data_IF_619865059705
#
_entry.id   IF_619865059705
#
_cell.length_a   1.000
_cell.length_b   1.000
_cell.length_c   1.000
_cell.angle_alpha   90.00
_cell.angle_beta   90.00
_cell.angle_gamma   90.00
#
_symmetry.space_group_name_H-M   'P 1'
#
loop_
_entity.id
_entity.type
_entity.pdbx_description
1 polymer ?
#
# COMPACT_ATOMS: atom_id res chain seq x y z
N UNK A 1 -18.99 -1.29 7.31
CA UNK A 1 -18.60 -0.21 6.37
C UNK A 1 -17.49 -0.58 5.53
N UNK A 2 -17.44 -0.98 4.11
CA UNK A 2 -16.18 -1.26 3.64
C UNK A 2 -14.79 -0.32 3.96
N UNK A 3 -13.78 -0.58 4.28
CA UNK A 3 -12.49 0.40 3.88
C UNK A 3 -12.37 1.35 3.00
N UNK A 4 -13.26 2.70 3.74
CA UNK A 4 -13.40 3.58 2.56
C UNK A 4 -11.70 4.15 2.06
N UNK A 5 -10.58 3.59 2.20
CA UNK A 5 -9.45 4.04 1.97
C UNK A 5 -8.46 3.06 1.52
N UNK A 6 -8.85 2.55 0.50
CA UNK A 6 -8.10 1.01 0.52
C UNK A 6 -6.89 0.72 1.28
N UNK A 7 -7.31 0.51 2.31
CA UNK A 7 -6.26 -0.01 3.38
C UNK A 7 -6.03 0.80 4.36
N UNK A 8 -4.97 0.66 5.40
CA UNK A 8 -4.83 0.45 6.65
C UNK A 8 -4.68 2.46 7.23
N UNK A 9 -5.02 2.70 6.48
CA UNK A 9 -4.60 4.70 5.90
C UNK A 9 -3.43 4.84 6.17
N UNK A 10 -2.19 4.23 6.30
CA UNK A 10 -0.67 4.25 6.14
C UNK A 10 -0.58 4.90 4.71
N UNK A 11 0.39 5.87 5.19
CA UNK A 11 0.52 6.88 3.73
C UNK A 11 1.97 5.58 3.08
N UNK A 12 1.69 5.68 1.82
CA UNK A 12 2.73 5.20 0.75
C UNK A 12 3.81 6.26 0.98
N UNK A 13 4.88 6.21 1.45
CA UNK A 13 6.22 7.19 1.28
C UNK A 13 6.77 6.75 0.05
N UNK A 14 7.54 6.17 -0.18
CA UNK A 14 7.81 5.85 -1.86
C UNK A 14 7.13 6.83 -2.82
N UNK A 15 5.89 6.69 -2.79
CA UNK A 15 5.04 7.75 -3.78
C UNK A 15 5.00 8.75 -3.33
N UNK A 16 4.74 8.98 -2.36
CA UNK A 16 4.37 10.40 -1.50
C UNK A 16 5.65 11.22 -1.23
N UNK A 17 6.76 10.84 -1.20
CA UNK A 17 7.68 11.49 -0.98
C UNK A 17 8.19 12.22 -2.21
N UNK A 18 8.65 11.60 -3.32
CA UNK A 18 8.68 12.31 -4.63
C UNK A 18 7.75 13.00 -4.99
N UNK A 19 6.30 12.97 -4.66
CA UNK A 19 5.60 13.93 -5.42
C UNK A 19 5.30 15.43 -4.33
N UNK A 20 5.73 15.14 -3.26
CA UNK A 20 5.75 16.26 -2.40
C UNK A 20 6.96 17.08 -2.68
N UNK A 21 8.48 16.16 -2.70
CA UNK A 21 9.62 17.01 -3.17
C UNK A 21 9.18 17.56 -4.56
N UNK A 22 8.68 17.13 -5.59
CA UNK A 22 8.13 17.58 -6.72
C UNK A 22 7.55 19.30 -6.40
N UNK A 23 6.47 19.43 -5.62
CA UNK A 23 5.72 20.29 -5.81
C UNK A 23 6.58 21.32 -4.86
N UNK A 24 7.82 21.02 -3.86
CA UNK A 24 8.55 22.05 -3.07
C UNK A 24 9.17 22.40 -4.05
N UNK A 25 10.22 21.59 -4.83
CA UNK A 25 10.98 22.47 -5.84
C UNK A 25 10.48 23.27 -7.12
N UNK A 26 9.10 22.64 -7.47
CA UNK A 26 8.44 23.98 -8.40
C UNK A 26 8.23 24.85 -7.86
N UNK A 27 7.90 25.03 -6.68
CA UNK A 27 7.26 25.73 -5.60
C UNK A 27 9.04 26.94 -5.41
N UNK A 28 9.73 26.63 -5.17
CA UNK A 28 11.22 27.04 -5.18
C UNK A 28 11.84 28.01 -6.25
N UNK A 29 11.10 27.05 -7.74
CA UNK A 29 11.50 27.69 -9.07
C UNK A 29 10.57 28.98 -9.57
N UNK A 30 9.97 29.05 -8.70
CA UNK A 30 8.75 30.32 -8.68
C UNK A 30 8.82 31.19 -8.20
N UNK A 31 9.67 31.45 -6.99
CA UNK A 31 10.02 32.05 -6.13
C UNK A 31 11.07 33.02 -6.56
N UNK A 32 10.65 34.40 -7.03
CA UNK A 32 11.11 35.57 -7.09
C UNK A 32 12.47 36.09 -6.01
N UNK A 33 13.09 34.90 -5.51
CA UNK A 33 14.23 35.38 -4.42
C UNK A 33 15.64 35.23 -5.16
N UNK A 34 16.89 36.15 -5.01
CA UNK A 34 17.84 36.67 -6.22
C UNK A 34 19.02 35.10 -5.58
N UNK A 35 18.85 35.09 -4.24
CA UNK A 35 19.72 33.44 -3.33
C UNK A 35 18.77 32.26 -4.29
N UNK A 36 17.59 32.15 -4.28
CA UNK A 36 16.56 30.88 -4.67
C UNK A 36 16.94 30.65 -6.15
N UNK A 37 17.06 31.55 -6.43
CA UNK A 37 17.78 31.94 -8.54
C UNK A 37 18.78 31.39 -8.56
N UNK A 38 19.84 32.28 -7.96
CA UNK A 38 20.91 31.73 -8.07
C UNK A 38 21.13 29.85 -7.24
N UNK A 39 20.69 29.28 -6.36
CA UNK A 39 20.38 27.53 -6.84
C UNK A 39 19.80 27.10 -7.97
N UNK A 40 19.09 27.41 -8.00
CA UNK A 40 18.08 26.74 -9.21
C UNK A 40 18.79 26.76 -10.31
N UNK A 41 19.86 27.81 -10.83
CA UNK A 41 20.73 27.68 -11.43
C UNK A 41 21.95 26.62 -11.81
N UNK A 42 22.01 26.48 -10.70
CA UNK A 42 23.34 24.72 -10.28
C UNK A 42 22.87 24.12 -10.84
N UNK A 43 23.78 22.81 -11.13
CA UNK A 43 23.84 21.83 -11.58
C UNK A 43 23.42 20.83 -11.20
N UNK A 44 23.97 20.94 -9.69
CA UNK A 44 23.03 20.10 -8.87
C UNK A 44 21.67 20.49 -8.33
N UNK A 45 20.98 21.47 -8.77
CA UNK A 45 19.76 21.46 -8.55
C UNK A 45 19.18 20.89 -9.61
N UNK A 46 19.93 21.23 -11.11
CA UNK A 46 18.86 20.14 -12.34
C UNK A 46 19.01 19.02 -12.10
N UNK A 47 19.89 18.21 -11.68
CA UNK A 47 20.23 16.63 -11.62
C UNK A 47 18.76 16.52 -10.54
N UNK A 48 18.94 17.43 -9.34
CA UNK A 48 17.74 17.05 -8.38
C UNK A 48 16.40 17.04 -9.16
N UNK A 49 16.32 17.98 -9.52
CA UNK A 49 14.84 18.05 -10.33
C UNK A 49 14.69 17.26 -11.12
N UNK A 50 16.34 16.63 -12.49
CA UNK A 50 15.39 15.51 -13.18
C UNK A 50 15.40 14.09 -12.59
N UNK A 51 16.16 13.75 -11.57
CA UNK A 51 15.77 12.59 -10.87
C UNK A 51 13.84 12.76 -10.02
N UNK A 52 13.94 13.76 -9.42
CA UNK A 52 12.18 14.03 -9.17
C UNK A 52 11.77 14.38 -10.00
N UNK A 53 11.65 14.15 -11.60
CA UNK A 53 10.74 14.14 -12.52
C UNK A 53 10.50 12.71 -12.92
N UNK A 54 11.60 11.75 -12.72
CA UNK A 54 11.01 10.31 -13.07
C UNK A 54 9.71 9.98 -12.72
N UNK A 55 9.04 8.81 -13.42
CA UNK A 55 7.62 8.63 -12.98
C UNK A 55 7.70 8.04 -11.90
N UNK A 56 6.47 7.95 -11.04
CA UNK A 56 6.29 7.41 -9.72
C UNK A 56 5.03 6.47 -10.13
N UNK A 57 5.51 5.40 -9.40
CA UNK A 57 4.68 4.10 -10.03
C UNK A 57 3.95 3.56 -9.11
N UNK A 58 2.64 3.27 -9.13
CA UNK A 58 1.60 2.36 -8.11
C UNK A 58 1.67 1.16 -9.09
N UNK A 59 2.84 -0.01 -8.95
CA UNK A 59 2.12 -1.01 -9.79
C UNK A 59 2.35 -0.70 -11.00
N UNK A 60 1.72 -1.39 -12.20
CA UNK A 60 1.54 -0.37 -13.66
C UNK A 60 1.50 0.90 -13.58
N UNK A 61 0.56 1.44 -13.36
CA UNK A 61 -0.29 2.57 -13.17
C UNK A 61 0.90 3.37 -12.82
N UNK A 62 1.21 4.39 -13.59
CA UNK A 62 1.85 6.40 -13.39
C UNK A 62 0.88 6.45 -12.58
N UNK A 63 1.32 7.55 -11.35
CA UNK A 63 0.74 8.33 -10.44
C UNK A 63 1.48 9.87 -10.62
N UNK A 64 0.59 11.15 -10.61
CA UNK A 64 1.18 12.51 -11.10
C UNK A 64 1.03 13.52 -9.08
N UNK A 65 -0.14 12.90 -8.86
CA UNK A 65 -1.10 13.21 -7.79
C UNK A 65 -0.93 12.54 -6.76
N UNK A 66 -1.32 13.34 -5.50
CA UNK A 66 -1.43 12.24 -3.89
C UNK A 66 -3.58 11.76 -4.56
N UNK A 67 -3.90 12.47 -5.43
CA UNK A 67 -5.67 11.90 -5.63
C UNK A 67 -5.45 10.92 -6.52
N UNK A 68 -4.87 10.74 -7.74
CA UNK A 68 -4.28 9.78 -8.44
C UNK A 68 -4.06 7.93 -7.53
N UNK A 69 -2.36 8.73 -6.80
CA UNK A 69 -2.31 7.86 -5.79
C UNK A 69 -3.12 7.22 -4.88
N UNK A 70 -4.06 7.67 -4.43
CA UNK A 70 -4.91 7.70 -3.43
C UNK A 70 -5.85 6.56 -4.54
N UNK A 71 -6.25 6.79 -5.57
CA UNK A 71 -7.53 6.40 -6.56
C UNK A 71 -6.80 4.73 -7.03
N UNK A 72 -5.69 4.76 -7.49
CA UNK A 72 -4.81 3.18 -7.45
C UNK A 72 -4.44 2.52 -6.92
N UNK A 73 -4.26 3.22 -5.79
CA UNK A 73 -4.29 2.42 -4.03
C UNK A 73 -5.76 1.82 -4.38
N UNK A 74 -6.59 2.92 -4.23
CA UNK A 74 -7.73 2.00 -3.67
C UNK A 74 -8.36 0.93 -4.58
N UNK A 75 -8.31 1.19 -6.05
CA UNK A 75 -8.55 0.41 -7.06
C UNK A 75 -7.74 -1.13 -7.00
N UNK A 76 -6.46 -1.39 -6.81
CA UNK A 76 -5.89 -2.42 -6.04
C UNK A 76 -6.09 -3.00 -5.13
N UNK A 77 -6.78 -2.16 -4.09
CA UNK A 77 -6.85 -3.03 -2.70
C UNK A 77 -8.58 -3.25 -2.85
N UNK A 78 -9.33 -2.49 -3.74
CA UNK A 78 -10.82 -3.29 -3.95
C UNK A 78 -10.75 -4.54 -4.52
N UNK A 79 -9.86 -4.72 -5.41
CA UNK A 79 -9.48 -6.29 -6.33
C UNK A 79 -9.19 -7.16 -5.01
N UNK A 80 -8.54 -6.92 -4.16
CA UNK A 80 -7.99 -7.73 -2.89
C UNK A 80 -9.01 -8.26 -1.74
N UNK A 81 -10.01 -7.51 -1.88
CA UNK A 81 -11.02 -7.33 -1.20
C UNK A 81 -12.11 -8.67 -0.90
N UNK A 82 -11.77 -8.99 -2.24
CA UNK A 82 -12.78 -10.44 -2.96
C UNK A 82 -11.84 -11.39 -2.62
N UNK A 83 -10.92 -11.44 -1.23
CA UNK A 83 -9.50 -13.01 -0.72
C UNK A 83 -8.82 -12.28 -2.09
N UNK A 84 -8.83 -12.29 -3.07
CA UNK A 84 -8.11 -12.59 -4.07
C UNK A 84 -6.60 -11.65 -3.68
N UNK A 85 -5.63 -12.39 -3.86
CA UNK A 85 -4.20 -12.02 -3.18
C UNK A 85 -3.81 -10.96 -4.64
N UNK A 86 -3.29 -9.90 -3.86
CA UNK A 86 -3.08 -8.57 -4.81
C UNK A 86 -2.12 -9.48 -6.04
N UNK A 87 -2.36 -8.65 -7.22
CA UNK A 87 -1.82 -9.28 -8.16
C UNK A 87 -0.34 -8.18 -7.97
N UNK A 88 0.80 -9.36 -8.23
CA UNK A 88 2.20 -8.91 -8.24
C UNK A 88 3.05 -8.21 -7.27
N UNK A 89 2.43 -8.94 -5.68
CA UNK A 89 3.35 -8.65 -4.22
C UNK A 89 4.11 -9.77 -4.99
N UNK A 90 5.67 -8.90 -4.85
CA UNK A 90 6.69 -10.00 -4.86
C UNK A 90 7.15 -10.42 -3.39
N UNK A 91 6.43 -11.56 -3.16
CA UNK A 91 7.13 -11.95 -2.00
C UNK A 91 8.21 -11.64 -1.91
N UNK A 92 9.01 -10.82 -1.51
CA UNK A 92 10.40 -10.55 -1.16
C UNK A 92 10.93 -11.99 0.06
N UNK A 93 12.23 -11.96 -0.03
CA UNK A 93 12.84 -13.62 1.03
C UNK A 93 12.14 -12.65 2.74
N UNK A 94 12.46 -11.38 2.63
CA UNK A 94 12.07 -11.11 3.47
C UNK A 94 10.90 -10.93 4.46
N UNK A 95 9.75 -10.85 3.95
CA UNK A 95 8.44 -10.98 3.88
C UNK A 95 7.76 -11.82 4.22
N UNK A 96 8.78 -13.39 3.87
CA UNK A 96 8.60 -14.55 4.32
C UNK A 96 9.63 -15.41 5.77
N UNK A 97 10.15 -14.13 6.61
CA UNK A 97 11.74 -14.11 7.67
C UNK A 97 10.91 -14.48 8.59
N UNK A 98 9.51 -14.22 9.05
CA UNK A 98 8.76 -14.25 10.39
C UNK A 98 8.33 -15.98 10.33
N UNK A 99 8.52 -16.40 9.11
CA UNK A 99 8.39 -18.03 8.93
C UNK A 99 9.41 -18.83 10.30
N UNK A 100 10.85 -18.49 9.63
CA UNK A 100 11.72 -19.03 10.04
C UNK A 100 11.98 -18.16 12.14
N UNK A 101 11.54 -17.12 12.03
CA UNK A 101 11.51 -16.74 13.18
C UNK A 101 10.77 -16.22 14.34
N UNK A 102 10.08 -17.62 14.53
CA UNK A 102 8.98 -17.13 15.09
C UNK A 102 9.22 -16.80 16.26
N UNK A 103 10.42 -15.93 17.33
CA UNK A 103 10.48 -15.85 18.30
C UNK A 103 10.11 -14.41 18.70
N UNK A 104 10.31 -13.55 16.68
CA UNK A 104 10.03 -12.10 16.50
C UNK A 104 8.63 -11.89 16.57
N UNK A 105 7.55 -12.47 17.26
CA UNK A 105 5.98 -12.27 17.25
C UNK A 105 5.91 -13.02 18.25
N UNK A 106 4.52 -12.79 18.98
CA UNK A 106 4.14 -13.24 19.68
C UNK A 106 2.78 -14.52 19.67
N UNK A 107 3.26 -15.69 20.30
CA UNK A 107 3.07 -17.19 19.33
C UNK A 107 1.47 -17.39 19.21
N UNK A 108 0.17 -16.15 19.71
CA UNK A 108 -0.82 -16.18 19.38
C UNK A 108 -0.92 -15.29 17.45
N UNK A 109 -0.37 -14.34 17.53
CA UNK A 109 0.10 -13.73 15.95
C UNK A 109 0.65 -14.86 15.00
N UNK A 110 1.66 -15.45 15.54
CA UNK A 110 2.37 -16.64 14.29
C UNK A 110 1.78 -17.39 14.41
N UNK A 111 0.84 -18.33 15.26
CA UNK A 111 -0.41 -19.46 14.71
C UNK A 111 -1.12 -18.54 13.52
N UNK A 112 -1.74 -17.16 14.28
CA UNK A 112 -2.74 -17.04 13.26
C UNK A 112 -2.60 -16.24 11.60
N UNK A 113 -1.19 -15.83 12.33
CA UNK A 113 -0.50 -15.64 10.66
C UNK A 113 0.25 -16.71 9.76
N UNK A 114 0.00 -18.58 10.51
CA UNK A 114 -0.07 -19.65 9.47
C UNK A 114 -0.89 -19.80 9.26
N UNK A 115 -1.88 -19.91 9.82
CA UNK A 115 -3.43 -20.43 9.39
C UNK A 115 -3.83 -19.44 8.29
N UNK A 116 -3.30 -18.08 8.22
CA UNK A 116 -4.13 -17.22 7.38
C UNK A 116 -3.46 -17.55 6.01
N UNK A 117 -2.15 -17.43 5.85
CA UNK A 117 -1.12 -17.91 4.74
C UNK A 117 -1.77 -19.45 4.36
N UNK A 118 -1.77 -20.50 5.03
CA UNK A 118 -2.42 -22.06 4.66
C UNK A 118 -3.57 -21.94 4.36
N UNK A 119 -4.58 -20.59 4.43
CA UNK A 119 -5.69 -20.98 4.12
C UNK A 119 -6.66 -21.79 5.25
N UNK A 120 -6.25 -21.72 6.30
CA UNK A 120 -6.80 -22.89 7.79
C UNK A 120 -7.90 -21.58 8.73
N UNK A 121 -7.57 -20.58 8.32
CA UNK A 121 -8.59 -19.57 9.26
C UNK A 121 -10.17 -20.30 9.39
N UNK A 122 -10.72 -20.59 10.42
CA UNK A 122 -12.05 -20.82 10.41
C UNK A 122 -12.63 -19.80 9.78
N UNK A 123 -13.08 -19.92 8.75
CA UNK A 123 -14.61 -18.91 7.92
C UNK A 123 -16.03 -19.40 9.09
N UNK A 124 -16.93 -18.58 8.91
CA UNK A 124 -17.83 -18.81 9.50
C UNK A 124 -18.50 -19.93 8.51
N UNK A 125 -18.92 -19.86 7.15
CA UNK A 125 -19.25 -20.33 6.27
C UNK A 125 -18.39 -22.41 6.67
N UNK A 126 -17.65 -22.16 6.87
CA UNK A 126 -16.84 -23.69 6.92
C UNK A 126 -17.30 -24.14 8.77
N UNK A 127 -17.62 -23.23 9.41
CA UNK A 127 -18.25 -23.94 10.58
C UNK A 127 -19.47 -24.31 10.89
N UNK A 128 -20.09 -23.25 9.46
CA UNK A 128 -21.92 -23.77 9.03
C UNK A 128 -22.13 -25.11 8.21
N UNK A 129 -20.94 -25.55 7.59
CA UNK A 129 -20.91 -26.78 7.13
C UNK A 129 -21.53 -27.83 7.87
N UNK A 130 -22.63 -28.68 7.36
CA UNK A 130 -23.12 -29.73 8.67
C UNK A 130 -24.48 -29.28 9.35
N UNK A 131 -24.68 -27.88 9.43
CA UNK A 131 -25.58 -26.67 10.41
C UNK A 131 -25.80 -25.85 9.42
N UNK A 132 -27.90 -26.49 9.17
CA UNK A 132 -28.24 -25.64 8.65
C UNK A 132 -28.75 -24.15 8.80
N UNK A 133 -28.82 -24.19 10.73
CA UNK A 133 -29.34 -22.72 10.94
C UNK A 133 -28.31 -22.07 11.83
N UNK A 134 -27.05 -22.01 11.01
CA UNK A 134 -25.87 -21.41 11.17
C UNK A 134 -25.86 -20.03 10.68
N UNK A 135 -25.19 -19.06 10.93
CA UNK A 135 -25.08 -17.53 10.49
C UNK A 135 -23.38 -17.58 9.55
N UNK A 136 -23.82 -17.83 8.08
CA UNK A 136 -22.92 -17.76 7.04
C UNK A 136 -21.87 -16.43 6.83
N UNK A 137 -22.90 -15.51 7.08
CA UNK A 137 -22.39 -13.89 7.43
C UNK A 137 -20.96 -13.89 7.77
N UNK A 138 -20.14 -13.12 7.35
CA UNK A 138 -19.44 -12.38 8.07
C UNK A 138 -19.24 -11.48 8.71
N UNK A 139 -18.63 -10.84 10.02
CA UNK A 139 -18.92 -9.37 9.98
C UNK A 139 -19.18 -8.16 9.51
N UNK A 140 -18.91 -8.33 8.34
CA UNK A 140 -19.28 -7.15 7.36
C UNK A 140 -20.32 -7.56 6.13
N UNK A 141 -21.37 -8.52 6.72
CA UNK A 141 -22.44 -9.03 6.17
C UNK A 141 -21.98 -9.37 4.96
N UNK A 142 -20.77 -9.89 4.69
CA UNK A 142 -20.24 -10.96 3.19
C UNK A 142 -20.44 -11.99 3.07
N UNK A 143 -20.69 -13.00 2.05
CA UNK A 143 -20.75 -14.38 2.06
C UNK A 143 -19.15 -14.52 1.71
N UNK A 144 -18.52 -15.29 2.60
CA UNK A 144 -17.24 -15.57 2.43
C UNK A 144 -17.26 -17.09 2.34
#
# INVERSE_FOLDING_TARGET
>A
MPVKFGGLGLPCLAVQIPLLQRIRFARMMEMDHPVIRSVCEQSSFRRVVHALNQPVCIGSTVVSSKTEAAAAWFDRWWVSADEADVPEMELTSESSSWLHNSEDMFPRVYLRCGQLRGGCLSTKVRRARGRAARDTLCRGMCLA
#
